data_IF_112060460599
#
_entry.id   IF_112060460599
#
_cell.length_a   1.000
_cell.length_b   1.000
_cell.length_c   1.000
_cell.angle_alpha   90.00
_cell.angle_beta   90.00
_cell.angle_gamma   90.00
#
_symmetry.space_group_name_H-M   'P 1'
#
loop_
_entity.id
_entity.type
_entity.pdbx_description
1 polymer ?
#
# COMPACT_ATOMS: atom_id res chain seq x y z
N UNK A 1 2.46 -29.10 -17.02
CA UNK A 1 1.24 -27.78 -17.10
C UNK A 1 1.41 -26.95 -18.24
N UNK A 2 0.75 -26.79 -18.99
CA UNK A 2 0.74 -26.06 -21.13
C UNK A 2 -0.27 -25.30 -20.64
N UNK A 3 -0.69 -24.14 -19.53
CA UNK A 3 -1.09 -23.22 -19.64
C UNK A 3 -1.53 -21.98 -19.26
N UNK A 4 -0.17 -21.74 -18.57
CA UNK A 4 0.21 -20.62 -17.55
C UNK A 4 -0.02 -18.84 -18.34
N UNK A 5 0.04 -19.35 -19.64
CA UNK A 5 -0.72 -17.47 -20.32
C UNK A 5 -1.59 -17.46 -19.66
N UNK A 6 -2.87 -18.43 -19.97
CA UNK A 6 -4.04 -18.42 -19.34
C UNK A 6 -4.24 -18.11 -18.64
N UNK A 7 -3.75 -18.75 -17.36
CA UNK A 7 -3.89 -18.66 -16.05
C UNK A 7 -3.25 -17.26 -15.66
N UNK A 8 -2.05 -16.80 -15.81
CA UNK A 8 -2.05 -15.21 -15.85
C UNK A 8 -2.77 -14.23 -16.17
N UNK A 9 -3.77 -14.36 -17.47
CA UNK A 9 -5.26 -13.84 -18.08
C UNK A 9 -5.96 -14.33 -17.24
N UNK A 10 -6.61 -14.89 -16.71
CA UNK A 10 -7.60 -15.01 -15.51
C UNK A 10 -6.84 -14.74 -13.91
N UNK A 11 -5.88 -14.62 -13.83
CA UNK A 11 -5.51 -13.97 -12.20
C UNK A 11 -5.67 -12.51 -12.38
N UNK A 12 -5.32 -11.96 -13.78
CA UNK A 12 -5.71 -10.20 -13.63
C UNK A 12 -7.73 -9.77 -13.83
N UNK A 13 -8.24 -10.80 -14.81
CA UNK A 13 -9.69 -10.75 -14.84
C UNK A 13 -10.60 -11.26 -13.79
N UNK A 14 -9.80 -12.32 -12.87
CA UNK A 14 -10.71 -12.66 -11.81
C UNK A 14 -10.36 -11.15 -10.64
N UNK A 15 -9.61 -10.46 -11.30
CA UNK A 15 -9.26 -8.98 -9.80
C UNK A 15 -8.21 -10.05 -8.91
N UNK A 16 -7.66 -10.66 -9.66
CA UNK A 16 -6.63 -11.93 -7.86
C UNK A 16 -5.44 -10.77 -8.07
N UNK A 17 -4.97 -10.06 -9.46
CA UNK A 17 -3.51 -9.23 -9.77
C UNK A 17 -4.16 -8.00 -10.35
N UNK A 18 -3.64 -6.83 -10.01
CA UNK A 18 -4.21 -5.85 -10.85
C UNK A 18 -2.72 -5.48 -11.06
N UNK A 19 -2.57 -4.64 -12.53
CA UNK A 19 -1.53 -4.23 -13.43
C UNK A 19 -1.41 -2.53 -12.96
N UNK A 20 -0.69 -2.17 -13.11
CA UNK A 20 0.05 -0.70 -13.30
C UNK A 20 1.24 -0.69 -12.65
N UNK A 21 1.56 0.81 -13.02
CA UNK A 21 3.01 1.31 -13.93
C UNK A 21 3.48 2.80 -12.60
N UNK A 22 4.24 2.69 -12.18
CA UNK A 22 4.72 4.31 -11.55
C UNK A 22 5.89 4.56 -12.44
N UNK A 23 5.98 5.76 -13.21
CA UNK A 23 6.95 6.49 -13.90
C UNK A 23 7.35 7.65 -13.11
N UNK A 24 8.56 7.90 -12.53
CA UNK A 24 8.63 9.15 -11.58
C UNK A 24 8.93 10.44 -12.10
N UNK A 25 9.26 10.11 -14.22
CA UNK A 25 9.23 11.11 -14.66
C UNK A 25 8.23 11.85 -14.96
N UNK A 26 6.90 11.62 -15.02
CA UNK A 26 6.01 12.28 -15.33
C UNK A 26 5.82 13.22 -13.87
N UNK A 27 6.34 13.19 -12.62
CA UNK A 27 6.15 14.13 -11.90
C UNK A 27 6.96 15.51 -12.30
N UNK A 28 8.04 14.94 -12.83
CA UNK A 28 8.59 16.75 -13.38
C UNK A 28 7.63 16.89 -14.54
N UNK A 29 6.80 16.43 -15.10
CA UNK A 29 5.59 17.27 -16.11
C UNK A 29 4.25 17.36 -15.48
N UNK A 30 4.64 17.41 -14.49
CA UNK A 30 3.03 17.64 -13.37
C UNK A 30 1.74 16.94 -13.99
N UNK A 31 2.11 15.52 -13.91
CA UNK A 31 1.05 14.70 -14.39
C UNK A 31 1.19 13.56 -13.18
N UNK A 32 0.08 12.76 -13.20
CA UNK A 32 0.30 11.74 -12.20
C UNK A 32 1.15 10.58 -12.64
N UNK A 33 2.31 10.31 -11.69
CA UNK A 33 3.19 9.64 -12.04
C UNK A 33 2.81 7.29 -11.73
N UNK A 34 1.35 7.29 -11.35
CA UNK A 34 1.21 5.82 -10.89
C UNK A 34 -0.08 5.91 -11.82
N UNK A 35 -0.33 5.00 -12.92
CA UNK A 35 -1.23 4.39 -13.82
C UNK A 35 -1.51 3.00 -13.95
N UNK A 36 -2.96 2.72 -13.62
CA UNK A 36 -3.37 1.30 -13.20
C UNK A 36 -3.84 1.26 -14.85
N UNK A 37 -3.63 0.33 -15.46
CA UNK A 37 -4.15 -0.53 -16.57
C UNK A 37 -4.51 -1.53 -16.42
N UNK A 38 -5.40 -2.25 -15.16
CA UNK A 38 -6.10 -2.77 -14.86
C UNK A 38 -7.71 -2.66 -15.10
N UNK A 39 -8.46 -3.65 -15.54
CA UNK A 39 -10.25 -2.86 -15.84
C UNK A 39 -10.41 -3.87 -14.23
N UNK A 40 -12.01 -3.48 -14.39
CA UNK A 40 -12.76 -3.99 -13.36
C UNK A 40 -12.99 -5.80 -13.48
N UNK A 41 -12.91 -6.09 -12.22
CA UNK A 41 -12.73 -8.14 -12.60
C UNK A 41 -14.26 -8.39 -12.84
N UNK A 42 -13.97 -9.21 -14.15
CA UNK A 42 -15.22 -10.02 -14.25
C UNK A 42 -15.50 -11.04 -14.36
N UNK A 43 -14.56 -11.93 -13.72
CA UNK A 43 -14.74 -13.46 -13.51
C UNK A 43 -15.06 -13.66 -11.82
N UNK A 44 -15.53 -14.85 -11.52
CA UNK A 44 -15.89 -15.23 -10.29
C UNK A 44 -14.62 -15.10 -9.59
N UNK A 45 -13.53 -14.50 -8.50
CA UNK A 45 -12.58 -14.76 -7.73
C UNK A 45 -12.55 -16.18 -7.13
N UNK A 46 -14.02 -16.87 -6.61
CA UNK A 46 -13.69 -17.90 -6.17
C UNK A 46 -13.47 -18.98 -7.15
N UNK A 47 -14.21 -18.89 -8.34
CA UNK A 47 -13.64 -19.76 -9.56
C UNK A 47 -12.33 -20.07 -10.01
N UNK A 48 -11.68 -18.35 -10.15
CA UNK A 48 -10.06 -18.72 -10.70
C UNK A 48 -9.53 -19.40 -9.01
N UNK A 49 -9.72 -19.40 -7.20
CA UNK A 49 -9.19 -20.24 -6.73
C UNK A 49 -9.46 -21.51 -6.55
N UNK A 50 -10.32 -22.07 -7.30
CA UNK A 50 -10.72 -23.42 -7.26
C UNK A 50 -10.02 -24.20 -8.43
N UNK A 51 -9.57 -23.30 -9.25
CA UNK A 51 -8.88 -23.86 -10.59
C UNK A 51 -6.94 -23.94 -10.22
N UNK A 52 -7.09 -24.18 -9.41
CA UNK A 52 -5.56 -23.78 -8.69
C UNK A 52 -5.39 -25.23 -7.32
N UNK A 53 -4.44 -26.18 -7.93
CA UNK A 53 -4.03 -27.12 -6.68
C UNK A 53 -3.61 -26.73 -5.44
N UNK A 54 -3.29 -25.45 -5.45
CA UNK A 54 -2.90 -24.60 -4.32
C UNK A 54 -4.28 -24.57 -3.26
N UNK A 55 -5.03 -23.63 -3.76
CA UNK A 55 -6.07 -23.67 -2.85
C UNK A 55 -6.87 -24.59 -2.57
N UNK A 56 -7.46 -25.58 -4.04
CA UNK A 56 -8.20 -26.99 -3.48
C UNK A 56 -7.16 -27.42 -2.46
N UNK A 57 -6.22 -27.97 -2.46
CA UNK A 57 -5.55 -28.55 -1.19
C UNK A 57 -6.28 -28.49 -0.14
N UNK A 58 -6.23 -27.12 0.35
CA UNK A 58 -6.49 -26.49 1.80
C UNK A 58 -7.95 -26.58 1.64
N UNK A 59 -8.88 -26.82 0.47
CA UNK A 59 -10.37 -26.86 0.81
C UNK A 59 -10.46 -28.72 0.93
N UNK A 60 -9.73 -29.43 0.76
CA UNK A 60 -9.83 -30.96 0.88
C UNK A 60 -9.27 -30.90 2.01
N UNK A 61 -8.55 -30.08 3.05
CA UNK A 61 -7.98 -30.36 4.36
C UNK A 61 -8.44 -30.54 5.41
N UNK A 62 -9.11 -29.25 4.81
CA UNK A 62 -9.87 -27.94 6.24
C UNK A 62 -10.80 -26.85 5.45
N UNK A 63 -12.03 -27.36 5.30
CA UNK A 63 -13.45 -27.04 4.26
C UNK A 63 -13.65 -25.35 4.62
N UNK A 64 -14.13 -25.94 6.41
CA UNK A 64 -14.47 -24.85 7.06
C UNK A 64 -13.77 -23.23 7.32
N UNK A 65 -12.56 -23.70 7.59
CA UNK A 65 -11.07 -22.12 7.51
C UNK A 65 -11.09 -22.36 6.28
N UNK A 66 -11.02 -22.98 5.21
CA UNK A 66 -10.77 -22.71 3.69
C UNK A 66 -11.80 -21.45 3.14
N UNK A 67 -13.36 -21.51 3.16
CA UNK A 67 -14.03 -20.88 3.29
C UNK A 67 -14.18 -19.35 3.89
N UNK A 68 -13.90 -19.52 4.94
CA UNK A 68 -13.18 -18.19 5.64
C UNK A 68 -12.25 -17.49 4.75
N UNK A 69 -11.24 -18.09 4.69
CA UNK A 69 -9.72 -17.57 4.58
C UNK A 69 -10.75 -16.87 2.90
N UNK A 70 -11.27 -18.13 2.10
CA UNK A 70 -11.59 -17.29 0.51
C UNK A 70 -12.24 -15.60 0.76
N UNK A 71 -13.20 -15.78 1.46
CA UNK A 71 -14.03 -14.72 2.06
C UNK A 71 -12.97 -13.30 2.05
N UNK A 72 -12.22 -14.01 3.04
CA UNK A 72 -11.11 -12.56 3.71
C UNK A 72 -10.13 -11.97 2.05
N UNK A 73 -9.98 -13.39 1.35
CA UNK A 73 -8.94 -13.27 0.38
C UNK A 73 -9.61 -11.94 -0.56
N UNK A 74 -11.14 -12.60 -1.05
CA UNK A 74 -11.85 -11.43 -1.69
C UNK A 74 -11.91 -9.82 -1.36
N UNK A 75 -12.15 -10.29 0.09
CA UNK A 75 -12.35 -8.46 0.47
C UNK A 75 -11.48 -7.59 0.40
N UNK A 76 -9.48 -8.78 0.62
CA UNK A 76 -8.35 -7.64 0.66
C UNK A 76 -8.39 -7.77 -0.64
N UNK A 77 -8.40 -8.24 -1.52
CA UNK A 77 -8.64 -7.79 -2.58
C UNK A 77 -8.95 -6.65 -3.56
N UNK A 78 -10.41 -6.62 -3.00
CA UNK A 78 -11.08 -5.41 -3.49
C UNK A 78 -10.87 -4.31 -2.85
N UNK A 79 -10.35 -4.19 -1.17
CA UNK A 79 -9.33 -3.09 -0.68
C UNK A 79 -7.96 -2.74 -1.54
N UNK A 80 -7.40 -3.69 -2.01
CA UNK A 80 -6.20 -3.33 -2.95
C UNK A 80 -6.79 -2.60 -4.02
N UNK A 81 -7.62 -3.32 -4.63
CA UNK A 81 -7.90 -2.56 -5.92
C UNK A 81 -8.21 -0.91 -5.52
N UNK A 82 -9.57 -0.88 -4.72
CA UNK A 82 -9.53 0.44 -4.35
C UNK A 82 -8.33 1.45 -3.82
N UNK A 83 -7.77 0.96 -3.10
CA UNK A 83 -6.27 2.09 -2.55
C UNK A 83 -5.65 2.06 -3.72
N UNK A 84 -5.59 1.44 -4.93
CA UNK A 84 -4.53 1.28 -6.29
C UNK A 84 -5.62 1.92 -7.22
N UNK A 85 -6.53 2.33 -6.98
CA UNK A 85 -7.51 3.10 -8.36
C UNK A 85 -7.24 4.67 -7.44
N UNK A 86 -7.63 4.47 -5.79
CA UNK A 86 -7.54 5.97 -4.90
C UNK A 86 -6.49 6.32 -5.61
N UNK A 87 -5.18 5.66 -5.78
CA UNK A 87 -4.00 6.18 -5.92
C UNK A 87 -3.29 7.11 -7.68
N UNK A 88 -4.11 6.43 -8.26
CA UNK A 88 -4.23 7.26 -9.21
C UNK A 88 -4.81 8.51 -9.61
N UNK A 89 -5.85 8.78 -8.67
CA UNK A 89 -6.61 10.00 -8.49
C UNK A 89 -6.17 10.99 -8.00
N UNK A 90 -5.29 11.03 -7.58
CA UNK A 90 -4.33 11.68 -6.71
C UNK A 90 -3.47 12.97 -7.76
N UNK A 91 -4.27 13.83 -8.53
CA UNK A 91 -3.39 15.07 -9.05
C UNK A 91 -2.19 15.15 -8.14
N UNK A 92 -0.94 15.17 -8.61
CA UNK A 92 -0.17 16.07 -7.77
C UNK A 92 0.13 17.32 -7.67
N UNK A 93 -1.16 17.85 -7.48
CA UNK A 93 -0.85 19.17 -7.70
C UNK A 93 0.16 20.12 -6.58
N UNK A 94 1.03 20.31 -6.52
CA UNK A 94 1.97 21.51 -5.71
C UNK A 94 2.16 21.54 -4.28
N UNK A 95 3.75 21.34 -4.06
CA UNK A 95 3.83 21.99 -3.41
C UNK A 95 5.50 21.20 -3.47
N UNK A 96 7.06 21.59 -3.55
CA UNK A 96 7.90 22.19 -3.52
C UNK A 96 8.83 22.45 -4.58
N UNK A 97 8.42 23.85 -5.38
CA UNK A 97 9.22 24.81 -5.66
C UNK A 97 9.07 25.68 -4.50
N UNK A 98 10.98 25.63 -4.27
CA UNK A 98 11.56 26.43 -3.81
C UNK A 98 12.96 26.42 -4.88
N UNK A 99 12.86 27.02 -5.69
CA UNK A 99 13.56 27.87 -6.72
C UNK A 99 14.74 28.56 -5.61
N UNK A 100 16.16 27.68 -5.21
CA UNK A 100 16.81 29.07 -4.98
C UNK A 100 16.83 29.87 -3.81
N UNK A 101 15.93 29.33 -2.24
CA UNK A 101 16.51 29.66 -1.37
C UNK A 101 17.89 29.41 -0.94
N UNK A 102 18.42 30.12 -0.99
CA UNK A 102 20.13 30.28 -0.37
C UNK A 102 19.75 30.18 0.83
N UNK A 103 20.44 28.94 1.36
CA UNK A 103 20.48 28.90 2.58
C UNK A 103 22.15 29.23 3.10
N UNK A 104 22.05 30.73 3.33
CA UNK A 104 22.68 31.08 4.34
C UNK A 104 22.09 30.83 5.71
N UNK A 105 22.91 29.72 6.10
CA UNK A 105 22.68 29.76 7.95
C UNK A 105 22.89 31.01 8.08
N UNK A 106 21.67 31.74 9.26
CA UNK A 106 21.69 32.52 9.71
C UNK A 106 20.69 31.73 11.03
N UNK A 107 21.48 31.42 12.27
CA UNK A 107 20.77 31.18 13.27
C UNK A 107 19.63 31.19 13.84
N UNK A 108 19.11 30.05 14.44
CA UNK A 108 18.09 29.99 15.16
C UNK A 108 18.37 31.07 16.33
N UNK A 109 17.63 31.62 16.54
CA UNK A 109 17.02 32.15 17.94
C UNK A 109 15.69 33.32 18.33
N UNK A 110 14.95 33.58 18.33
CA UNK A 110 13.92 34.00 19.45
C UNK A 110 12.36 33.83 18.73
N UNK A 111 11.87 32.82 19.63
CA UNK A 111 10.73 32.86 19.99
C UNK A 111 10.38 33.33 21.21
N UNK A 112 9.65 34.79 21.98
CA UNK A 112 9.82 35.09 23.44
C UNK A 112 8.76 33.87 24.11
N UNK A 113 8.66 33.19 25.05
CA UNK A 113 7.90 33.75 26.05
C UNK A 113 7.09 32.51 26.36
N UNK A 114 7.00 31.10 27.00
CA UNK A 114 6.76 30.65 28.27
C UNK A 114 7.48 30.00 29.08
N UNK A 115 7.97 30.74 30.15
CA UNK A 115 8.99 30.20 30.76
C UNK A 115 7.96 29.75 32.45
N UNK A 116 8.50 28.51 32.88
CA UNK A 116 8.88 28.29 34.32
C UNK A 116 8.66 26.62 34.22
N UNK A 117 9.80 25.77 34.58
CA UNK A 117 11.26 25.87 35.94
C UNK A 117 11.51 24.45 35.75
N UNK A 118 12.63 24.64 35.53
CA UNK A 118 14.12 24.04 36.26
C UNK A 118 13.73 23.16 37.24
N UNK A 119 13.66 21.79 37.28
CA UNK A 119 14.54 21.02 38.78
C UNK A 119 15.17 19.70 38.61
N UNK A 120 15.85 19.53 37.50
CA UNK A 120 17.30 18.72 38.59
C UNK A 120 16.05 18.02 39.39
N UNK A 121 16.77 16.72 39.41
CA UNK A 121 16.95 15.85 40.30
C UNK A 121 17.43 14.41 38.96
N UNK A 122 18.66 14.50 38.74
CA UNK A 122 19.81 13.18 38.18
C UNK A 122 19.76 12.33 39.93
N UNK A 123 19.14 11.34 39.44
CA UNK A 123 19.76 9.92 40.11
C UNK A 123 18.81 8.79 39.38
N UNK A 124 19.34 7.56 38.45
CA UNK A 124 19.47 6.69 38.99
C UNK A 124 18.52 5.50 39.74
N UNK A 125 18.92 4.25 39.65
CA UNK A 125 18.64 2.84 40.43
C UNK A 125 17.30 2.44 39.05
N UNK A 126 17.34 1.29 38.17
CA UNK A 126 17.62 -0.04 37.80
C UNK A 126 17.15 -0.73 38.59
N UNK A 127 16.39 -1.97 38.00
CA UNK A 127 16.04 -3.15 38.36
C UNK A 127 14.18 -3.05 37.97
N UNK A 128 13.77 -4.05 37.47
CA UNK A 128 13.75 -5.32 36.82
C UNK A 128 13.01 -5.71 36.47
N UNK A 129 12.76 -6.83 35.45
CA UNK A 129 11.45 -7.20 34.31
C UNK A 129 11.32 -8.54 35.34
N UNK A 130 9.59 -8.98 35.06
CA UNK A 130 9.49 -10.37 34.42
C UNK A 130 9.73 -11.26 33.93
#
# INVERSE_FOLDING_TARGET
MRCSQREAKRAVEAGYWHLWRYHPQREAEGKTPFILDSEEPEESFRDFLLGEVRYAALHKTTPDLADALFRQTEDDARARFQAVSAAGGRGVGCRLAIHGCCITFSSVSSRPGKRASRSSRRSEIMFSRP
#
